data_IF_990487616936
#
_entry.id   IF_990487616936
#
_cell.length_a   1.000
_cell.length_b   1.000
_cell.length_c   1.000
_cell.angle_alpha   90.00
_cell.angle_beta   90.00
_cell.angle_gamma   90.00
#
_symmetry.space_group_name_H-M   'P 1'
#
loop_
_entity.id
_entity.type
_entity.pdbx_description
1 polymer ?
#
# COMPACT_ATOMS: atom_id res chain seq x y z
N UNK A 1 17.29 20.38 -4.88
CA UNK A 1 16.01 19.95 -5.87
C UNK A 1 15.20 19.14 -5.15
N UNK A 2 14.31 19.16 -4.41
CA UNK A 2 13.85 17.55 -3.73
C UNK A 2 13.64 16.78 -4.68
N UNK A 3 14.08 15.57 -4.72
CA UNK A 3 13.17 14.24 -5.98
C UNK A 3 11.62 14.26 -5.65
N UNK A 4 11.44 14.59 -6.97
CA UNK A 4 9.26 13.80 -6.86
C UNK A 4 9.62 12.86 -7.83
N UNK A 5 8.39 12.29 -7.73
CA UNK A 5 7.65 11.41 -8.63
C UNK A 5 6.73 12.20 -9.49
N UNK A 6 7.07 11.56 -10.94
CA UNK A 6 6.32 12.48 -11.60
C UNK A 6 5.23 11.47 -12.42
N UNK A 7 4.00 11.79 -12.08
CA UNK A 7 2.54 11.10 -12.26
C UNK A 7 1.65 12.06 -13.71
N UNK A 8 2.58 11.39 -14.84
CA UNK A 8 2.51 11.72 -16.11
C UNK A 8 2.34 11.01 -17.43
N UNK A 9 2.79 9.63 -16.82
CA UNK A 9 2.58 8.46 -18.29
C UNK A 9 1.40 8.30 -18.75
N UNK A 10 1.70 8.75 -20.19
CA UNK A 10 0.68 8.58 -21.45
C UNK A 10 0.01 7.71 -21.65
N UNK A 11 0.31 6.63 -20.95
CA UNK A 11 -0.18 5.09 -21.41
C UNK A 11 -0.06 3.90 -20.18
N UNK A 12 -1.64 3.62 -19.88
CA UNK A 12 -1.54 2.50 -18.74
C UNK A 12 -1.10 1.44 -19.12
N UNK A 13 0.12 0.29 -18.15
CA UNK A 13 0.28 -0.88 -18.30
C UNK A 13 -0.44 -1.63 -17.55
N UNK A 14 -0.61 -3.22 -17.77
CA UNK A 14 -1.08 -4.12 -16.79
C UNK A 14 0.37 -4.90 -16.37
N UNK A 15 0.38 -4.58 -14.50
CA UNK A 15 2.41 -4.93 -14.39
C UNK A 15 1.87 -6.40 -14.31
N UNK A 16 2.88 -6.97 -14.49
CA UNK A 16 3.58 -8.35 -14.99
C UNK A 16 4.65 -8.34 -13.78
N UNK A 17 5.13 -9.55 -13.25
CA UNK A 17 5.63 -10.42 -12.46
C UNK A 17 7.37 -10.55 -13.95
N UNK A 18 8.52 -9.89 -13.49
CA UNK A 18 8.97 -10.85 -14.60
C UNK A 18 9.38 -9.43 -15.11
N UNK A 19 9.41 -8.42 -15.56
CA UNK A 19 9.08 -7.37 -16.23
C UNK A 19 9.76 -6.06 -15.86
N UNK A 20 10.42 -5.34 -16.53
CA UNK A 20 11.09 -4.05 -16.16
C UNK A 20 10.22 -3.01 -16.94
N UNK A 21 10.37 -1.95 -16.00
CA UNK A 21 9.65 -0.74 -15.53
C UNK A 21 10.52 0.53 -15.82
N UNK A 22 10.25 1.96 -16.30
CA UNK A 22 11.18 3.13 -15.84
C UNK A 22 10.04 3.75 -14.87
N UNK A 23 10.59 3.88 -13.57
CA UNK A 23 9.98 4.66 -12.49
C UNK A 23 10.21 6.31 -12.75
N UNK A 24 9.34 7.18 -13.30
CA UNK A 24 9.82 8.33 -13.64
C UNK A 24 9.61 9.47 -12.43
N UNK A 25 11.21 10.08 -12.36
CA UNK A 25 11.08 10.83 -11.07
C UNK A 25 11.49 12.40 -11.85
N UNK A 26 12.19 13.68 -11.38
CA UNK A 26 12.31 14.59 -11.13
C UNK A 26 13.52 14.92 -11.53
N UNK A 27 14.24 14.16 -11.43
CA UNK A 27 15.89 13.78 -11.40
C UNK A 27 16.10 13.20 -12.66
N UNK A 28 15.03 11.74 -13.37
CA UNK A 28 15.47 11.31 -14.26
C UNK A 28 14.52 9.59 -14.76
N UNK A 29 15.07 8.70 -14.92
CA UNK A 29 14.19 7.44 -14.47
C UNK A 29 15.12 6.09 -13.61
N UNK A 30 14.29 5.79 -12.78
CA UNK A 30 14.72 4.80 -11.59
C UNK A 30 14.53 3.55 -13.01
N UNK A 31 15.43 2.86 -12.92
CA UNK A 31 14.83 1.38 -13.14
C UNK A 31 14.30 0.63 -12.50
N UNK A 32 12.72 -0.02 -12.53
CA UNK A 32 12.43 -0.78 -11.73
C UNK A 32 11.93 -2.70 -12.24
N UNK A 33 11.99 -3.33 -11.52
CA UNK A 33 11.66 -4.71 -11.72
C UNK A 33 10.48 -5.40 -11.19
N UNK A 34 9.51 -5.59 -11.23
CA UNK A 34 8.15 -6.14 -11.24
C UNK A 34 8.71 -7.77 -10.88
N UNK A 35 8.56 -7.82 -9.33
CA UNK A 35 9.08 -9.25 -8.81
C UNK A 35 7.21 -10.15 -8.64
N UNK A 36 6.40 -9.57 -7.95
CA UNK A 36 5.19 -10.01 -7.52
C UNK A 36 3.85 -9.15 -8.50
N UNK A 37 2.71 -9.09 -8.85
CA UNK A 37 1.49 -8.73 -8.48
C UNK A 37 0.35 -9.02 -7.69
N UNK A 38 0.94 -10.01 -6.62
CA UNK A 38 0.46 -10.44 -5.71
C UNK A 38 0.36 -9.90 -4.23
N UNK A 39 1.00 -8.71 -4.33
CA UNK A 39 2.09 -8.45 -3.02
C UNK A 39 0.44 -7.74 -2.23
N UNK A 40 0.72 -7.86 -1.17
CA UNK A 40 -0.58 -7.15 -0.05
C UNK A 40 -2.01 -7.66 -0.41
N UNK A 41 -2.28 -8.52 -0.64
CA UNK A 41 -3.35 -9.95 -1.25
C UNK A 41 -4.05 -9.13 -2.38
N UNK A 42 -2.91 -9.03 -3.06
CA UNK A 42 -3.56 -8.55 -4.94
C UNK A 42 -3.42 -7.05 -4.85
N UNK A 43 -3.61 -6.06 -3.89
CA UNK A 43 -3.76 -5.16 -4.20
C UNK A 43 -2.60 -4.12 -4.82
N UNK A 44 -1.24 -4.64 -4.58
CA UNK A 44 0.26 -4.13 -4.78
C UNK A 44 0.73 -4.51 -5.53
N UNK A 45 1.85 -4.38 -6.08
CA UNK A 45 3.15 -5.12 -7.13
C UNK A 45 4.15 -4.55 -6.58
N UNK A 46 4.81 -5.46 -6.12
CA UNK A 46 6.42 -5.82 -5.40
C UNK A 46 6.87 -5.09 -6.30
N UNK A 47 7.90 -4.01 -6.21
CA UNK A 47 9.15 -3.80 -7.38
C UNK A 47 10.07 -4.15 -6.60
N UNK A 48 11.47 -4.17 -7.66
CA UNK A 48 13.07 -3.86 -6.82
C UNK A 48 13.64 -2.79 -7.76
N UNK A 49 13.71 -1.27 -7.26
CA UNK A 49 13.81 -0.24 -7.61
C UNK A 49 15.74 -0.91 -7.74
N UNK A 50 16.11 -0.41 -8.91
CA UNK A 50 17.71 -1.12 -9.54
C UNK A 50 18.70 0.01 -9.11
N UNK A 51 20.11 -0.20 -8.72
CA UNK A 51 20.98 1.01 -8.21
C UNK A 51 21.08 1.74 -9.45
N UNK A 52 20.66 2.61 -10.43
CA UNK A 52 21.05 3.10 -11.46
C UNK A 52 20.13 4.49 -11.82
N UNK A 53 20.24 5.44 -12.56
CA UNK A 53 19.27 6.90 -12.68
C UNK A 53 19.91 6.99 -14.36
N UNK A 54 18.64 6.36 -15.43
CA UNK A 54 18.73 7.05 -17.03
C UNK A 54 17.77 8.26 -16.90
N UNK A 55 18.36 8.78 -18.10
CA UNK A 55 17.95 10.10 -18.51
C UNK A 55 16.60 9.62 -20.29
N UNK A 56 17.72 8.69 -20.91
CA UNK A 56 17.05 7.51 -22.17
C UNK A 56 16.69 6.59 -21.56
N UNK A 57 15.19 6.28 -22.16
CA UNK A 57 14.44 5.28 -21.90
C UNK A 57 15.00 4.03 -21.96
N UNK A 58 15.94 4.17 -23.48
CA UNK A 58 16.27 3.27 -24.37
C UNK A 58 17.81 2.73 -23.57
N UNK A 59 18.19 3.48 -22.53
CA UNK A 59 19.09 3.20 -21.54
C UNK A 59 19.17 1.82 -21.12
N UNK A 60 19.95 0.73 -21.85
CA UNK A 60 19.90 -0.39 -21.39
C UNK A 60 21.44 -0.90 -19.90
N UNK A 61 22.26 0.23 -19.73
CA UNK A 61 23.59 0.15 -19.15
C UNK A 61 23.45 -0.21 -17.78
N UNK A 62 22.18 -0.26 -17.09
CA UNK A 62 21.52 -1.04 -16.05
C UNK A 62 21.05 -2.48 -15.80
N UNK A 63 21.17 -3.09 -16.95
CA UNK A 63 20.98 -4.59 -16.85
C UNK A 63 21.80 -5.55 -15.67
N UNK A 64 23.02 -5.67 -16.32
CA UNK A 64 23.81 -6.33 -15.14
C UNK A 64 23.84 -6.12 -13.86
N UNK A 65 23.12 -4.91 -13.33
CA UNK A 65 22.40 -4.86 -12.03
C UNK A 65 20.73 -5.37 -11.70
N UNK A 66 20.15 -5.71 -12.62
CA UNK A 66 18.98 -6.54 -12.64
C UNK A 66 19.43 -8.29 -12.40
N UNK A 67 20.48 -8.67 -13.20
CA UNK A 67 20.72 -9.77 -12.72
C UNK A 67 21.38 -10.11 -11.85
N UNK A 68 22.30 -9.03 -11.59
CA UNK A 68 22.82 -9.25 -9.80
C UNK A 68 21.69 -9.10 -8.36
N UNK A 69 20.96 -8.03 -8.86
CA UNK A 69 19.90 -8.12 -7.93
C UNK A 69 20.61 -6.84 -7.00
N UNK A 70 21.21 -6.16 -7.64
CA UNK A 70 21.93 -4.62 -7.32
C UNK A 70 21.07 -3.63 -7.11
N UNK A 71 20.48 -3.41 -5.80
CA UNK A 71 19.23 -2.14 -5.66
C UNK A 71 19.40 -1.33 -4.90
N UNK A 72 18.45 -0.32 -5.66
CA UNK A 72 19.11 0.95 -4.98
C UNK A 72 18.51 1.45 -3.73
N UNK A 73 17.73 0.91 -3.21
CA UNK A 73 16.46 0.90 -1.94
C UNK A 73 15.99 -0.92 -2.14
N UNK A 74 15.61 -1.08 -0.96
CA UNK A 74 15.32 -2.24 -0.69
C UNK A 74 13.90 -2.40 -1.45
N UNK A 75 13.42 -3.51 -1.45
CA UNK A 75 11.84 -3.66 -2.17
C UNK A 75 11.10 -3.45 -1.52
N UNK A 76 9.84 -2.36 -2.70
CA UNK A 76 8.83 -1.94 -2.22
C UNK A 76 7.52 -2.22 -2.61
N UNK A 77 6.44 -2.07 -1.97
CA UNK A 77 4.92 -2.46 -2.54
C UNK A 77 4.30 -1.30 -3.12
N UNK A 78 3.94 -0.95 -4.33
CA UNK A 78 3.50 0.38 -4.97
C UNK A 78 2.06 -0.12 -5.68
N UNK A 79 1.30 0.91 -5.40
CA UNK A 79 0.18 0.82 -6.11
C UNK A 79 -0.52 0.20 -7.57
N UNK A 80 -0.95 -0.69 -7.86
CA UNK A 80 -1.48 -1.14 -9.07
C UNK A 80 -2.21 0.17 -9.67
N UNK A 81 -2.60 1.23 -9.04
CA UNK A 81 -3.00 2.26 -9.98
C UNK A 81 -1.52 3.09 -10.62
N UNK A 82 -0.75 2.94 -10.08
CA UNK A 82 0.66 3.88 -10.39
C UNK A 82 1.07 3.52 -11.78
N UNK A 83 0.78 2.04 -12.21
CA UNK A 83 0.76 1.94 -13.44
C UNK A 83 0.00 1.92 -14.66
N UNK A 84 -1.24 2.79 -14.02
CA UNK A 84 -2.17 3.11 -15.05
C UNK A 84 -1.90 4.46 -15.82
N UNK A 85 -2.98 4.84 -16.56
CA UNK A 85 -2.48 6.30 -17.32
C UNK A 85 -2.29 6.90 -16.54
N UNK A 86 -1.12 8.02 -16.37
CA UNK A 86 -1.30 9.39 -15.91
C UNK A 86 -0.95 8.79 -14.18
N UNK A 87 -0.07 7.54 -14.19
CA UNK A 87 0.84 7.24 -13.44
C UNK A 87 2.58 7.79 -13.42
N UNK A 88 3.09 7.20 -13.19
CA UNK A 88 4.43 7.21 -12.75
C UNK A 88 5.52 6.27 -13.77
N UNK A 89 5.03 5.04 -13.76
CA UNK A 89 6.13 4.40 -14.67
C UNK A 89 5.74 4.18 -15.81
N UNK A 90 6.83 3.66 -17.02
CA UNK A 90 7.04 3.56 -18.17
C UNK A 90 7.51 2.13 -18.62
N UNK A 91 6.41 1.06 -19.18
CA UNK A 91 6.90 -0.10 -19.33
C UNK A 91 8.67 -0.15 -20.72
N UNK A 92 9.82 -1.00 -20.21
CA UNK A 92 10.60 -1.02 -21.02
C UNK A 92 10.18 -2.39 -22.14
N UNK A 93 10.27 -1.87 -23.24
CA UNK A 93 10.03 -2.41 -24.58
C UNK A 93 10.93 -3.41 -25.25
N UNK A 94 12.23 -3.64 -24.58
CA UNK A 94 13.12 -4.04 -25.36
C UNK A 94 13.34 -5.95 -24.80
N UNK A 95 13.49 -6.26 -25.84
CA UNK A 95 12.99 -7.83 -26.14
C UNK A 95 14.42 -8.82 -25.18
N UNK A 96 15.32 -7.79 -24.93
CA UNK A 96 16.58 -8.59 -24.62
C UNK A 96 16.89 -7.97 -22.99
N UNK A 97 15.84 -7.37 -22.60
CA UNK A 97 15.98 -6.99 -21.36
C UNK A 97 15.55 -7.90 -20.53
N UNK A 98 16.45 -8.43 -18.91
CA UNK A 98 16.84 -9.04 -18.58
C UNK A 98 15.29 -9.00 -17.50
N UNK A 99 14.94 -10.83 -16.72
CA UNK A 99 14.10 -10.94 -16.29
C UNK A 99 14.14 -10.26 -14.59
N UNK A 100 13.56 -9.78 -13.74
CA UNK A 100 13.79 -9.47 -12.72
C UNK A 100 13.88 -10.81 -11.57
N UNK A 101 14.69 -11.01 -10.44
CA UNK A 101 14.83 -12.12 -9.88
C UNK A 101 14.09 -11.86 -8.48
N UNK A 102 13.39 -12.31 -8.32
CA UNK A 102 12.61 -12.45 -6.69
C UNK A 102 13.53 -13.25 -5.93
N UNK A 103 13.67 -12.40 -4.55
CA UNK A 103 13.76 -12.84 -3.71
C UNK A 103 13.32 -14.17 -3.13
N UNK A 104 14.08 -15.25 -2.29
CA UNK A 104 13.39 -16.06 -1.64
C UNK A 104 12.75 -15.83 -0.52
N UNK A 105 13.19 -15.08 0.29
CA UNK A 105 12.54 -14.46 1.05
C UNK A 105 12.79 -12.76 1.41
N UNK A 106 11.67 -12.33 1.31
CA UNK A 106 11.71 -10.32 1.86
C UNK A 106 11.68 -10.37 3.64
N UNK A 107 12.99 -9.78 3.85
CA UNK A 107 13.04 -9.64 5.41
C UNK A 107 12.48 -8.06 5.56
N UNK A 108 11.99 -7.81 7.32
CA UNK A 108 11.31 -6.76 7.53
C UNK A 108 11.37 -6.90 8.96
N UNK A 109 11.45 -5.32 9.40
CA UNK A 109 11.34 -4.90 10.72
C UNK A 109 9.28 -4.84 10.69
N UNK A 110 8.99 -5.68 11.95
CA UNK A 110 7.58 -4.87 12.63
C UNK A 110 7.10 -3.40 12.62
N UNK A 111 6.18 -3.03 11.71
CA UNK A 111 6.48 -1.80 11.76
C UNK A 111 7.13 -0.45 11.35
N UNK A 112 8.03 -1.09 10.29
CA UNK A 112 8.92 -0.59 9.63
C UNK A 112 8.95 0.26 8.36
N UNK A 113 8.41 1.72 8.49
CA UNK A 113 7.52 2.65 7.34
C UNK A 113 8.47 3.63 7.33
N UNK A 114 9.79 3.72 8.01
CA UNK A 114 10.60 4.80 7.99
C UNK A 114 12.01 4.50 7.59
N UNK A 115 12.66 5.61 6.70
CA UNK A 115 14.02 5.22 5.65
C UNK A 115 14.92 5.76 6.87
N UNK A 116 15.94 4.42 6.92
CA UNK A 116 16.81 5.21 7.81
C UNK A 116 18.10 5.22 7.20
N UNK A 117 18.89 6.54 6.63
CA UNK A 117 19.76 6.10 6.28
C UNK A 117 21.07 6.00 6.22
N UNK A 118 21.45 5.63 7.45
CA UNK A 118 22.86 5.14 8.47
C UNK A 118 22.69 3.87 7.50
N UNK A 119 21.35 2.69 7.32
CA UNK A 119 21.19 1.51 7.22
C UNK A 119 20.61 1.43 5.95
N UNK A 120 20.47 2.12 4.99
CA UNK A 120 19.88 2.12 3.89
C UNK A 120 18.55 1.00 4.22
N UNK A 121 17.57 0.79 4.72
CA UNK A 121 16.44 -0.01 5.08
C UNK A 121 15.64 1.06 5.89
N UNK A 122 14.59 0.52 5.71
CA UNK A 122 13.13 0.76 5.76
C UNK A 122 13.39 -0.12 7.78
N UNK A 123 12.87 0.92 8.96
CA UNK A 123 13.54 0.50 10.52
C UNK A 123 12.03 1.46 10.67
N UNK A 124 11.86 0.99 12.37
CA UNK A 124 10.61 1.49 12.80
C UNK A 124 11.75 2.88 13.87
N UNK A 125 10.68 4.27 13.58
CA UNK A 125 11.46 5.44 14.61
C UNK A 125 10.26 6.15 15.30
N UNK A 126 10.76 6.61 16.27
CA UNK A 126 9.86 7.76 16.97
C UNK A 126 10.58 8.88 17.31
N UNK A 127 9.43 10.20 17.41
CA UNK A 127 8.27 9.93 16.62
C UNK A 127 9.31 9.87 14.98
N UNK A 128 8.18 9.00 14.17
CA UNK A 128 8.57 8.51 12.80
C UNK A 128 9.17 9.68 11.84
N UNK A 129 8.50 10.77 12.01
CA UNK A 129 9.21 12.05 10.98
C UNK A 129 9.08 13.38 11.26
N UNK A 130 10.65 14.17 12.03
CA UNK A 130 9.94 15.46 12.74
C UNK A 130 10.67 16.25 11.28
N UNK A 131 9.80 17.70 11.54
CA UNK A 131 10.26 18.29 10.29
C UNK A 131 11.53 18.94 10.41
N UNK A 132 12.60 19.12 11.48
CA UNK A 132 13.85 18.96 10.85
C UNK A 132 15.18 18.56 10.86
N UNK A 133 14.95 17.00 11.44
CA UNK A 133 15.45 16.23 11.19
C UNK A 133 15.27 14.86 11.40
N UNK A 134 16.15 13.78 11.42
CA UNK A 134 15.80 12.50 10.84
C UNK A 134 15.39 12.06 12.68
N UNK A 135 14.48 10.73 12.42
CA UNK A 135 13.80 10.40 13.66
C UNK A 135 14.68 9.70 14.57
N UNK A 136 14.59 9.34 15.73
CA UNK A 136 15.37 8.06 16.64
C UNK A 136 14.96 6.94 16.24
N UNK A 137 15.62 6.32 15.43
CA UNK A 137 15.34 5.08 14.88
C UNK A 137 16.03 4.46 16.25
N UNK A 138 14.61 3.00 16.30
CA UNK A 138 15.02 1.88 17.12
C UNK A 138 15.83 1.35 17.08
N UNK A 139 17.06 0.68 17.89
CA UNK A 139 18.34 0.54 18.58
C UNK A 139 18.20 -1.55 17.45
N UNK A 140 18.55 -1.84 16.80
CA UNK A 140 19.10 -2.83 16.05
C UNK A 140 18.49 -3.87 16.85
N UNK A 141 18.96 -4.32 17.84
CA UNK A 141 18.88 -5.81 19.16
C UNK A 141 17.59 -4.97 20.23
N UNK A 142 17.12 -4.09 19.58
CA UNK A 142 15.86 -3.81 19.79
C UNK A 142 14.57 -4.31 19.06
N UNK A 143 14.36 -4.48 17.74
CA UNK A 143 13.95 -5.16 16.32
C UNK A 143 13.63 -6.26 16.52
N UNK A 144 12.62 -6.79 16.00
CA UNK A 144 12.13 -8.09 15.34
C UNK A 144 11.99 -8.40 14.15
N UNK A 145 13.14 -9.20 13.78
CA UNK A 145 12.95 -9.74 12.83
C UNK A 145 12.31 -10.29 11.86
N UNK A 146 11.14 -10.46 10.92
CA UNK A 146 10.01 -11.26 10.26
C UNK A 146 10.91 -11.10 8.69
N UNK A 147 9.85 -12.13 8.14
CA UNK A 147 10.54 -12.83 6.22
C UNK A 147 8.77 -13.19 5.71
N UNK A 148 8.25 -12.45 4.55
CA UNK A 148 7.80 -13.21 4.06
C UNK A 148 8.28 -13.82 2.50
N UNK A 149 7.44 -15.11 2.39
CA UNK A 149 7.94 -16.00 1.14
C UNK A 149 7.50 -15.33 0.10
N UNK A 150 8.26 -15.40 -0.79
CA UNK A 150 7.85 -15.00 -2.41
C UNK A 150 6.46 -15.83 -2.73
N UNK A 151 6.11 -15.47 -3.55
CA UNK A 151 4.81 -15.67 -4.37
C UNK A 151 3.80 -16.45 -3.38
N UNK A 152 3.51 -16.67 -2.14
CA UNK A 152 2.69 -16.82 -1.10
C UNK A 152 1.47 -16.25 -1.36
N UNK A 153 0.11 -16.40 -1.74
CA UNK A 153 -1.01 -15.81 -1.33
C UNK A 153 -2.13 -17.20 -0.54
N UNK A 154 -2.33 -16.37 0.34
CA UNK A 154 -2.35 -15.10 1.57
C UNK A 154 -0.53 -15.60 1.61
N UNK A 155 0.35 -14.09 2.13
CA UNK A 155 1.36 -13.69 2.69
C UNK A 155 1.59 -14.86 3.33
N UNK A 156 2.72 -15.47 3.31
CA UNK A 156 3.07 -16.84 4.46
C UNK A 156 4.13 -16.31 4.72
N UNK A 157 4.85 -16.20 6.08
CA UNK A 157 5.95 -15.99 6.70
C UNK A 157 6.21 -16.13 8.15
N UNK A 158 7.27 -15.97 8.68
CA UNK A 158 7.81 -16.31 9.74
C UNK A 158 8.70 -14.87 10.86
N UNK A 159 9.50 -15.50 11.90
CA UNK A 159 10.51 -14.40 12.66
C UNK A 159 11.60 -15.43 12.40
N UNK A 160 12.46 -14.44 12.43
CA UNK A 160 14.21 -14.94 12.54
C UNK A 160 15.17 -14.39 13.68
N UNK A 161 16.24 -14.96 14.25
CA UNK A 161 16.64 -14.41 15.08
C UNK A 161 17.90 -13.47 14.34
N UNK A 162 17.88 -13.85 13.01
CA UNK A 162 19.25 -13.11 12.79
C UNK A 162 18.36 -13.56 11.06
N UNK A 163 18.82 -12.56 9.78
CA UNK A 163 18.68 -12.30 8.29
C UNK A 163 20.35 -12.34 7.57
N UNK A 164 20.19 -13.14 6.81
CA UNK A 164 21.39 -13.76 5.74
C UNK A 164 22.29 -11.72 6.05
N UNK A 165 23.58 -12.41 6.01
CA UNK A 165 24.75 -11.00 5.71
C UNK A 165 24.10 -9.99 3.99
N UNK A 166 23.95 -9.05 3.40
CA UNK A 166 23.65 -8.32 2.40
C UNK A 166 22.02 -8.24 2.50
N UNK A 167 21.31 -8.63 3.61
CA UNK A 167 19.89 -8.51 3.41
C UNK A 167 19.45 -7.23 3.42
N UNK A 168 18.15 -6.98 2.26
CA UNK A 168 17.39 -5.82 2.19
C UNK A 168 16.36 -5.75 2.97
N UNK A 169 16.35 -4.89 3.83
CA UNK A 169 15.08 -4.64 5.03
C UNK A 169 13.97 -3.93 4.26
N UNK A 170 12.59 -4.52 3.57
CA UNK A 170 11.75 -4.03 3.44
C UNK A 170 10.56 -3.02 4.22
N UNK A 171 9.99 -2.41 3.69
CA UNK A 171 8.66 -2.03 4.35
C UNK A 171 7.91 -2.97 5.21
N UNK A 172 7.29 -2.97 6.72
CA UNK A 172 7.09 -3.52 7.29
C UNK A 172 5.45 -3.57 6.99
N UNK A 173 5.01 -4.44 6.42
CA UNK A 173 3.07 -4.59 5.47
C UNK A 173 3.23 -3.15 4.96
N UNK A 174 2.23 -3.05 4.29
CA UNK A 174 1.38 -1.88 3.58
C UNK A 174 1.70 -1.40 2.31
N UNK A 175 1.13 -0.52 2.01
CA UNK A 175 1.65 0.01 0.51
C UNK A 175 2.67 1.61 1.13
N UNK A 176 3.98 1.42 0.34
CA UNK A 176 5.02 3.04 0.41
C UNK A 176 3.66 4.52 0.13
N UNK A 177 3.55 4.94 0.78
CA UNK A 177 3.23 6.78 0.64
C UNK A 177 4.64 7.16 -0.37
N UNK A 178 4.02 7.68 -1.47
CA UNK A 178 4.97 8.78 -2.43
C UNK A 178 6.02 9.49 -1.58
N UNK A 179 5.71 10.24 -0.71
CA UNK A 179 6.61 10.79 0.05
C UNK A 179 7.48 10.34 0.51
N UNK A 180 7.56 9.44 1.33
CA UNK A 180 8.58 8.35 1.76
C UNK A 180 9.14 7.72 0.98
N UNK A 181 8.79 7.62 -0.25
CA UNK A 181 9.74 6.66 -1.27
C UNK A 181 10.51 7.66 -1.46
N UNK A 182 9.79 8.77 -2.11
CA UNK A 182 9.99 10.39 -3.00
C UNK A 182 11.92 10.13 -1.53
N UNK A 183 11.82 10.57 -0.59
CA UNK A 183 12.99 10.55 0.65
C UNK A 183 14.20 9.48 0.17
N UNK A 184 13.34 8.46 0.73
CA UNK A 184 14.55 7.30 0.29
C UNK A 184 15.20 7.26 -0.93
N UNK A 185 14.72 7.32 -2.11
CA UNK A 185 14.92 7.32 -3.30
C UNK A 185 16.36 8.43 -3.73
N UNK A 186 15.71 9.97 -2.95
CA UNK A 186 16.72 11.16 -3.06
C UNK A 186 18.14 10.75 -1.98
N UNK A 187 17.78 10.08 -0.71
CA UNK A 187 19.06 9.46 -0.28
C UNK A 187 19.66 8.89 -0.63
N UNK A 188 19.16 7.89 -1.31
CA UNK A 188 19.64 6.26 -1.78
C UNK A 188 20.48 6.67 -3.02
N UNK A 189 19.89 7.54 -4.28
CA UNK A 189 20.64 8.52 -5.33
C UNK A 189 21.74 9.28 -4.90
N UNK A 190 21.79 9.83 -3.80
CA UNK A 190 22.73 10.61 -3.48
C UNK A 190 23.86 10.27 -2.79
N UNK A 191 23.43 9.26 -1.65
CA UNK A 191 24.51 8.43 -1.40
C UNK A 191 25.83 7.08 -2.34
N UNK A 192 24.57 6.94 -3.45
CA UNK A 192 25.59 6.54 -4.78
C UNK A 192 25.86 7.34 -5.87
N UNK A 193 25.82 8.79 -5.26
CA UNK A 193 26.71 9.50 -6.33
C UNK A 193 25.60 9.48 -7.75
N UNK A 194 24.76 8.93 -7.63
CA UNK A 194 23.65 8.85 -8.93
C UNK A 194 23.47 10.51 -9.08
N UNK A 195 23.33 11.65 -8.37
CA UNK A 195 22.79 12.76 -8.35
C UNK A 195 23.63 13.65 -7.30
N UNK A 196 23.56 14.55 -7.73
CA UNK A 196 24.63 15.92 -7.33
C UNK A 196 23.99 16.64 -6.03
N UNK A 197 22.96 15.96 -5.42
CA UNK A 197 22.41 16.62 -4.41
C UNK A 197 22.85 15.81 -3.19
N UNK A 198 23.18 16.84 -2.14
CA UNK A 198 23.44 15.99 -0.71
C UNK A 198 22.35 15.22 0.00
N UNK A 199 22.85 14.14 0.61
CA UNK A 199 21.85 13.62 1.15
C UNK A 199 20.89 14.46 2.25
N UNK A 200 19.46 14.78 2.25
CA UNK A 200 18.75 15.06 2.66
C UNK A 200 18.81 15.18 4.54
N UNK A 201 18.74 15.96 5.29
CA UNK A 201 18.51 15.78 6.64
C UNK A 201 17.59 15.26 7.20
N UNK A 202 16.18 15.35 6.92
CA UNK A 202 15.07 14.51 7.30
C UNK A 202 14.04 14.63 5.80
N UNK A 203 12.82 13.65 5.76
CA UNK A 203 11.97 13.62 4.59
C UNK A 203 10.71 14.96 4.38
N UNK A 204 11.10 15.92 3.28
CA UNK A 204 10.15 16.85 3.05
C UNK A 204 8.75 16.53 2.98
N UNK A 205 7.92 16.19 4.26
CA UNK A 205 6.62 15.76 3.84
C UNK A 205 5.72 16.96 3.58
N UNK A 206 6.25 18.32 3.33
CA UNK A 206 5.16 19.46 3.38
C UNK A 206 4.34 19.11 2.62
N UNK A 207 2.72 19.33 2.66
CA UNK A 207 1.37 18.89 2.27
C UNK A 207 1.21 19.82 0.76
N UNK A 208 2.21 20.21 0.11
CA UNK A 208 1.95 20.53 -1.01
C UNK A 208 1.81 19.69 -2.07
N UNK A 209 0.88 18.62 -1.83
CA UNK A 209 0.76 17.66 -3.56
C UNK A 209 -0.47 18.41 -3.86
N UNK A 210 0.05 18.43 -5.10
CA UNK A 210 -1.54 18.82 -6.12
C UNK A 210 -2.45 17.69 -5.24
N UNK A 211 -3.67 17.69 -5.12
CA UNK A 211 -4.60 16.76 -5.09
C UNK A 211 -4.86 15.88 -6.02
N UNK A 212 -4.14 14.99 -6.14
CA UNK A 212 -4.22 13.75 -7.52
C UNK A 212 -6.12 14.07 -7.81
N UNK A 213 -5.70 14.51 -9.15
CA UNK A 213 -6.98 14.45 -9.38
C UNK A 213 -7.25 13.24 -10.12
N UNK A 214 -7.61 12.70 -9.43
CA UNK A 214 -7.96 11.13 -9.87
C UNK A 214 -8.64 11.39 -11.28
N UNK A 215 -8.38 9.97 -12.09
CA UNK A 215 -9.73 9.91 -13.09
C UNK A 215 -10.29 8.70 -12.55
N UNK A 216 -11.48 9.07 -11.78
CA UNK A 216 -12.10 8.39 -10.81
C UNK A 216 -12.80 6.99 -11.54
N UNK A 217 -11.85 5.94 -11.17
CA UNK A 217 -12.38 4.69 -11.50
C UNK A 217 -13.44 4.34 -10.29
N UNK A 218 -14.29 4.66 -10.58
CA UNK A 218 -15.67 4.52 -9.75
C UNK A 218 -16.28 3.00 -9.73
N UNK A 219 -15.19 2.30 -8.57
CA UNK A 219 -15.29 0.91 -8.15
C UNK A 219 -16.82 0.61 -8.31
N UNK A 220 -16.93 -0.65 -8.56
CA UNK A 220 -18.32 -1.53 -8.57
C UNK A 220 -18.26 -1.61 -6.67
N UNK A 221 -19.85 -1.71 -6.35
CA UNK A 221 -20.01 -1.97 -4.78
C UNK A 221 -18.77 -3.15 -4.97
N UNK A 222 -19.04 -4.28 -5.37
CA UNK A 222 -18.18 -5.69 -5.46
C UNK A 222 -16.78 -6.13 -5.66
N UNK A 223 -15.84 -4.02 -5.78
CA UNK A 223 -14.90 -4.15 -5.86
C UNK A 223 -14.46 -3.63 -4.75
N UNK A 224 -15.25 -2.27 -4.13
CA UNK A 224 -14.64 -2.05 -2.66
C UNK A 224 -14.38 -2.91 -1.60
N UNK A 225 -16.04 -3.78 -1.41
CA UNK A 225 -15.73 -4.74 -0.31
C UNK A 225 -15.49 -5.83 -0.32
N UNK A 226 -14.40 -6.14 0.44
CA UNK A 226 -13.37 -7.42 0.15
C UNK A 226 -14.05 -8.55 1.27
N UNK A 227 -14.21 -9.87 1.19
CA UNK A 227 -13.81 -11.17 2.06
C UNK A 227 -12.59 -11.94 1.82
N UNK A 228 -12.14 -12.13 2.63
CA UNK A 228 -10.69 -12.65 2.69
C UNK A 228 -10.49 -13.66 3.67
N UNK A 229 -10.16 -15.07 3.32
CA UNK A 229 -10.33 -16.04 4.54
C UNK A 229 -8.56 -16.52 4.95
N UNK A 230 -8.20 -16.25 5.95
CA UNK A 230 -6.74 -15.71 7.03
C UNK A 230 -6.74 -17.62 7.69
N UNK A 231 -6.69 -18.66 7.63
CA UNK A 231 -6.15 -20.19 7.81
C UNK A 231 -7.48 -20.42 8.79
N UNK A 232 -8.28 -19.55 9.60
CA UNK A 232 -9.30 -19.46 10.58
C UNK A 232 -10.12 -18.65 11.18
N UNK A 233 -9.26 -17.21 10.76
CA UNK A 233 -10.64 -16.14 10.90
C UNK A 233 -10.71 -15.94 9.10
N UNK A 234 -11.95 -15.17 8.79
CA UNK A 234 -12.73 -14.85 8.08
C UNK A 234 -12.18 -12.69 8.43
N UNK A 235 -12.10 -11.93 7.11
CA UNK A 235 -11.70 -10.93 7.52
C UNK A 235 -12.98 -10.35 6.15
N UNK A 236 -13.51 -8.98 6.87
CA UNK A 236 -14.07 -8.20 5.50
C UNK A 236 -13.40 -6.74 5.72
N UNK A 237 -13.38 -6.45 4.84
CA UNK A 237 -12.66 -4.66 4.78
C UNK A 237 -12.40 -4.43 3.64
N UNK A 238 -12.16 -3.09 3.47
CA UNK A 238 -13.02 -2.12 2.47
C UNK A 238 -11.92 -0.12 2.88
N UNK A 239 -10.95 -0.11 1.70
CA UNK A 239 -10.33 1.42 1.88
C UNK A 239 -11.08 2.29 1.64
N UNK A 240 -11.73 3.68 2.67
CA UNK A 240 -12.25 4.69 2.37
C UNK A 240 -12.50 5.51 1.60
N UNK A 241 -10.97 5.64 1.39
CA UNK A 241 -10.84 6.21 0.45
C UNK A 241 -11.39 6.66 -1.52
N UNK A 242 -11.57 4.72 -1.40
CA UNK A 242 -12.53 4.50 -2.80
C UNK A 242 -13.75 3.93 -2.29
N UNK A 243 -14.73 4.50 -1.41
CA UNK A 243 -15.99 4.83 -1.61
C UNK A 243 -16.87 5.17 -2.66
N UNK A 244 -17.71 4.30 -3.31
CA UNK A 244 -18.12 4.87 -4.85
C UNK A 244 -19.31 5.99 -4.65
N UNK A 245 -18.58 7.08 -5.00
CA UNK A 245 -19.62 8.51 -5.42
C UNK A 245 -20.76 8.01 -4.71
N UNK A 246 -21.47 7.18 -5.40
CA UNK A 246 -22.86 7.15 -5.09
C UNK A 246 -23.52 6.71 -3.32
N UNK A 247 -22.70 5.62 -2.84
CA UNK A 247 -22.41 5.31 -1.68
C UNK A 247 -22.51 6.68 -0.46
N UNK A 248 -20.80 7.27 -1.05
CA UNK A 248 -20.70 8.38 -0.26
C UNK A 248 -21.92 9.81 -0.37
N UNK A 249 -22.69 9.43 -1.10
CA UNK A 249 -23.57 10.59 -1.58
C UNK A 249 -24.53 10.18 -0.24
N UNK A 250 -24.82 8.82 -0.50
CA UNK A 250 -26.18 8.27 0.05
C UNK A 250 -25.72 8.66 1.79
N UNK A 251 -24.68 7.56 2.19
CA UNK A 251 -24.06 8.29 3.69
C UNK A 251 -24.24 10.08 3.70
N UNK A 252 -23.88 10.65 3.11
CA UNK A 252 -23.66 11.82 3.56
C UNK A 252 -24.92 13.13 3.93
N UNK A 253 -25.92 12.35 2.55
CA UNK A 253 -27.59 12.76 2.76
C UNK A 253 -28.22 11.96 4.22
N UNK A 254 -27.49 11.44 5.11
CA UNK A 254 -27.98 10.60 6.52
C UNK A 254 -27.25 11.75 7.42
N UNK A 255 -26.31 12.61 7.33
CA UNK A 255 -25.59 13.73 8.29
C UNK A 255 -24.60 12.72 8.57
N UNK A 256 -23.82 11.64 8.14
CA UNK A 256 -22.72 10.65 8.57
C UNK A 256 -22.11 10.88 7.38
N UNK A 257 -20.39 10.67 7.82
CA UNK A 257 -19.32 10.99 7.18
C UNK A 257 -18.86 9.06 6.59
N UNK A 258 -18.60 9.06 5.29
CA UNK A 258 -18.54 7.77 4.67
C UNK A 258 -17.20 7.15 5.20
N UNK A 259 -16.82 6.98 6.45
CA UNK A 259 -15.44 6.33 6.64
C UNK A 259 -15.36 4.92 7.60
N UNK A 260 -14.25 4.84 7.92
CA UNK A 260 -14.51 3.25 8.54
C UNK A 260 -15.19 2.58 9.76
N UNK A 261 -15.44 3.96 10.81
CA UNK A 261 -16.47 3.91 12.04
C UNK A 261 -17.90 3.71 11.68
N UNK A 262 -18.64 4.91 10.64
CA UNK A 262 -19.38 5.35 10.05
C UNK A 262 -20.07 3.11 9.68
N UNK A 263 -18.90 2.77 8.94
CA UNK A 263 -18.72 0.90 8.51
C UNK A 263 -19.20 -0.22 9.44
N UNK A 264 -18.30 0.50 10.53
CA UNK A 264 -18.38 -0.46 11.85
C UNK A 264 -19.72 -0.23 12.48
N UNK A 265 -20.49 0.98 12.56
CA UNK A 265 -21.49 1.00 13.37
C UNK A 265 -23.02 0.20 12.62
N UNK A 266 -22.57 0.57 10.77
CA UNK A 266 -23.20 -0.03 10.12
C UNK A 266 -23.58 -2.04 10.25
N UNK A 267 -21.99 -2.47 10.42
CA UNK A 267 -21.71 -3.96 10.61
C UNK A 267 -23.18 -4.42 11.82
N UNK A 268 -22.46 -3.55 12.57
CA UNK A 268 -23.03 -4.23 14.73
C UNK A 268 -24.21 -3.56 14.07
N UNK A 269 -25.34 -2.76 13.55
CA UNK A 269 -26.79 -2.61 13.63
C UNK A 269 -27.04 -3.86 12.62
N UNK A 270 -26.63 -4.26 11.82
CA UNK A 270 -26.78 -5.53 10.85
C UNK A 270 -26.33 -6.69 11.70
N UNK A 271 -25.38 -6.68 12.19
CA UNK A 271 -25.34 -8.30 12.83
C UNK A 271 -26.00 -8.31 13.97
N UNK A 272 -27.08 -7.18 14.87
CA UNK A 272 -27.83 -7.27 16.13
C UNK A 272 -29.19 -7.70 15.34
N UNK A 273 -29.17 -6.78 13.92
CA UNK A 273 -30.75 -7.17 13.74
C UNK A 273 -31.55 -8.43 12.85
N UNK A 274 -29.99 -9.00 12.12
CA UNK A 274 -30.17 -10.26 12.07
C UNK A 274 -29.79 -11.59 13.43
N UNK A 275 -29.29 -11.48 14.43
CA UNK A 275 -29.12 -12.19 15.00
C UNK A 275 -28.30 -13.10 14.68
N UNK A 276 -27.05 -12.37 13.78
CA UNK A 276 -25.75 -13.13 13.67
C UNK A 276 -24.79 -13.41 15.06
N UNK A 277 -23.74 -14.24 15.25
CA UNK A 277 -23.53 -14.87 16.39
C UNK A 277 -22.68 -13.91 16.22
N UNK A 278 -22.30 -13.45 17.85
CA UNK A 278 -21.08 -12.02 17.61
C UNK A 278 -19.80 -12.73 18.29
N UNK A 279 -19.79 -13.91 18.77
CA UNK A 279 -18.60 -14.48 19.13
C UNK A 279 -17.03 -14.37 18.24
N UNK A 280 -16.24 -13.68 18.87
CA UNK A 280 -15.01 -13.95 18.30
C UNK A 280 -14.94 -13.14 16.88
N UNK A 281 -15.95 -12.42 16.86
CA UNK A 281 -16.20 -10.94 16.00
C UNK A 281 -15.19 -9.66 16.24
N UNK A 282 -14.57 -9.03 15.78
CA UNK A 282 -13.16 -7.82 15.99
C UNK A 282 -13.53 -6.69 15.54
N UNK A 283 -13.50 -5.77 15.56
CA UNK A 283 -13.90 -4.66 14.61
C UNK A 283 -12.71 -3.59 14.82
N UNK A 284 -11.78 -3.13 13.67
CA UNK A 284 -10.53 -2.98 13.67
C UNK A 284 -10.28 -1.54 12.59
N UNK A 285 -11.58 -1.12 12.41
CA UNK A 285 -11.86 -0.36 11.80
C UNK A 285 -10.95 0.99 12.25
N UNK A 286 -10.73 2.18 11.51
CA UNK A 286 -9.63 3.54 11.53
C UNK A 286 -10.49 4.30 10.39
N UNK A 287 -10.86 5.83 10.58
CA UNK A 287 -10.99 6.52 9.68
C UNK A 287 -11.07 6.13 8.14
N UNK A 288 -9.54 5.45 7.81
CA UNK A 288 -9.42 5.24 6.32
C UNK A 288 -9.48 3.92 5.86
N UNK A 289 -10.12 3.52 6.98
CA UNK A 289 -10.11 1.61 6.85
C UNK A 289 -11.74 1.00 7.45
N UNK A 290 -12.43 0.29 6.94
CA UNK A 290 -13.00 -0.87 7.53
C UNK A 290 -12.42 -1.85 7.59
N UNK A 291 -12.48 -2.91 8.56
CA UNK A 291 -11.51 -4.13 8.87
C UNK A 291 -12.94 -4.59 10.07
N UNK A 292 -13.01 -6.12 9.81
CA UNK A 292 -13.63 -6.93 10.85
C UNK A 292 -13.18 -8.01 10.75
N UNK A 293 -12.88 -8.49 11.54
CA UNK A 293 -12.20 -10.13 11.70
C UNK A 293 -13.16 -10.91 12.49
N UNK A 294 -13.08 -12.28 12.05
CA UNK A 294 -14.39 -13.20 12.88
C UNK A 294 -14.40 -14.31 12.22
N UNK A 295 -16.02 -15.53 12.09
CA UNK A 295 -15.95 -16.62 11.80
C UNK A 295 -16.41 -15.99 10.36
N UNK A 296 -16.00 -17.34 9.43
CA UNK A 296 -16.49 -17.14 8.24
C UNK A 296 -18.35 -17.38 7.82
N UNK A 297 -18.62 -18.18 8.44
CA UNK A 297 -20.52 -18.20 8.32
C UNK A 297 -21.17 -16.40 8.39
N UNK A 298 -20.38 -16.31 9.70
CA UNK A 298 -20.79 -14.69 9.99
C UNK A 298 -20.62 -13.90 9.17
N UNK A 299 -19.40 -13.88 8.94
CA UNK A 299 -18.77 -12.76 7.64
C UNK A 299 -19.31 -12.95 6.08
N UNK A 300 -19.47 -13.88 5.93
CA UNK A 300 -19.88 -14.41 4.77
C UNK A 300 -21.27 -14.02 4.29
N UNK A 301 -22.34 -14.00 5.33
CA UNK A 301 -23.38 -13.42 5.81
C UNK A 301 -23.29 -12.06 5.57
N UNK A 302 -22.48 -11.19 6.58
CA UNK A 302 -22.74 -9.81 6.99
C UNK A 302 -22.17 -9.24 5.30
N UNK A 303 -21.18 -9.60 4.62
CA UNK A 303 -20.70 -9.36 3.15
C UNK A 303 -21.32 -9.07 2.78
N UNK A 304 -22.40 -10.27 2.52
CA UNK A 304 -23.11 -10.19 1.49
C UNK A 304 -24.54 -9.20 1.73
N UNK A 305 -25.00 -8.62 3.47
CA UNK A 305 -25.35 -7.83 3.53
C UNK A 305 -25.07 -6.07 3.54
N UNK A 306 -23.96 -6.22 3.61
CA UNK A 306 -23.19 -4.84 3.46
C UNK A 306 -22.91 -4.91 1.96
N UNK A 307 -22.71 -5.99 0.74
CA UNK A 307 -22.62 -5.82 -0.63
C UNK A 307 -24.37 -4.92 -1.08
N UNK A 308 -25.13 -5.53 -0.42
CA UNK A 308 -26.45 -5.26 -0.69
C UNK A 308 -27.25 -3.78 -0.52
N UNK A 309 -26.85 -3.23 0.30
CA UNK A 309 -26.33 -2.03 0.91
C UNK A 309 -26.14 -1.17 0.06
N UNK A 310 -23.98 -1.41 -0.70
CA UNK A 310 -23.67 -0.53 -1.56
C UNK A 310 -24.39 -0.45 -2.40
N UNK A 311 -25.09 -2.00 -3.14
CA UNK A 311 -25.46 -1.67 -4.47
C UNK A 311 -27.23 -1.02 -4.49
N UNK A 312 -27.45 -0.74 -3.38
CA UNK A 312 -28.89 0.43 -3.42
C UNK A 312 -28.71 1.26 -2.40
N UNK A 313 -28.12 2.77 -3.35
CA UNK A 313 -28.31 3.47 -2.31
C UNK A 313 -28.97 4.35 -1.20
N UNK A 314 -30.60 4.00 -1.81
CA UNK A 314 -31.81 4.00 -1.78
C UNK A 314 -32.14 3.16 -0.11
N UNK A 315 -31.28 1.68 -0.34
CA UNK A 315 -31.90 1.10 0.85
C UNK A 315 -30.73 1.53 1.92
N UNK A 316 -29.50 1.76 1.33
CA UNK A 316 -27.92 2.36 2.50
C UNK A 316 -28.81 3.58 3.77
N UNK A 317 -29.40 4.98 2.65
CA UNK A 317 -30.21 5.74 3.64
C UNK A 317 -31.13 5.96 4.20
N UNK A 318 -31.82 4.50 3.77
CA UNK A 318 -33.14 4.22 4.64
C UNK A 318 -32.84 3.21 5.82
N UNK A 319 -31.82 2.37 6.02
CA UNK A 319 -31.03 1.85 6.93
C UNK A 319 -30.83 2.41 8.42
N UNK A 320 -29.62 3.50 7.78
CA UNK A 320 -28.96 4.33 8.28
C UNK A 320 -29.76 4.89 9.48
N UNK A 321 -31.36 5.28 8.11
CA UNK A 321 -32.44 6.29 8.96
C UNK A 321 -33.03 5.78 9.99
N UNK A 322 -33.53 4.14 9.87
CA UNK A 322 -34.37 3.41 10.89
C UNK A 322 -33.12 2.90 12.32
N UNK A 323 -31.66 3.00 11.86
CA UNK A 323 -31.05 2.51 12.69
C UNK A 323 -30.69 3.47 14.15
N UNK A 324 -30.59 4.90 13.06
CA UNK A 324 -30.88 6.31 14.41
C UNK A 324 -31.94 6.33 14.92
N UNK A 325 -33.54 5.90 14.26
CA UNK A 325 -34.65 6.11 14.44
C UNK A 325 -35.06 4.57 16.03
N UNK A 326 -34.46 4.18 15.57
CA UNK A 326 -34.49 2.90 17.11
C UNK A 326 -33.11 3.26 17.74
N UNK A 327 -32.41 4.39 18.05
CA UNK A 327 -31.79 5.34 18.95
C UNK A 327 -29.83 4.03 19.02
N UNK A 328 -29.96 4.07 18.09
CA UNK A 328 -28.43 3.46 17.55
C UNK A 328 -27.92 4.56 16.99
N UNK A 329 -26.08 4.98 18.25
CA UNK A 329 -25.60 5.98 17.77
C UNK A 329 -24.03 5.30 16.96
N UNK A 330 -24.06 6.17 15.77
CA UNK A 330 -22.78 5.79 15.05
C UNK A 330 -21.65 6.53 15.32
N UNK A 331 -20.51 6.20 16.01
CA UNK A 331 -19.60 6.99 16.09
C UNK A 331 -18.84 7.20 15.52
N UNK A 332 -19.10 7.73 14.07
CA UNK A 332 -18.57 8.21 12.99
C UNK A 332 -18.04 9.57 12.99
#
# INVERSE_FOLDING_TARGET
MSLRLVFDSPKGYRPKAGQLYLMKTTAGFIPVGITSTEAFFGNCVMIHPYRALVRDTNDASYYPLVEKNELLIPPVMIAKRDFKKGGDFTKVTDKNAPSPVPFEKYYYYLHANVWNPEELAFVLAYPPYPDDRLPKFQPMDERTIHYTIHDSNPPQGGTVDQAPEGTYFIVGQGVMMDLHLEFALEDALSYYGLIDTPRPPHADLSDDEPAYKEATTTLTPEEFLHLADLESTTSVFAAMDQVPDAVAAAITETGHEPNGYLFDGLATYLINQQGLDQKGIEFDSEAGMFSILGNTETLTTLHQLLTELLHNPSLLTATIREAEAAGFDFDD
#
